data_IF_779461862784
#
_entry.id   IF_779461862784
#
_cell.length_a   1.000
_cell.length_b   1.000
_cell.length_c   1.000
_cell.angle_alpha   90.00
_cell.angle_beta   90.00
_cell.angle_gamma   90.00
#
_symmetry.space_group_name_H-M   'P 1'
#
loop_
_entity.id
_entity.type
_entity.pdbx_description
1 polymer ?
#
# COMPACT_ATOMS: atom_id res chain seq x y z
N UNK A 1 -22.07 14.24 50.74
CA UNK A 1 -22.85 15.44 51.72
C UNK A 1 -22.89 17.07 51.37
N UNK A 2 -23.73 17.56 51.83
CA UNK A 2 -24.13 19.30 51.64
C UNK A 2 -22.25 19.44 52.02
N UNK A 3 -21.62 20.23 51.02
CA UNK A 3 -20.81 21.24 51.98
C UNK A 3 -20.64 21.83 53.34
N UNK A 4 -19.88 21.42 54.50
CA UNK A 4 -19.90 21.92 55.52
C UNK A 4 -20.38 23.77 55.86
N UNK A 5 -19.50 24.50 54.71
CA UNK A 5 -19.62 26.03 54.64
C UNK A 5 -21.39 26.47 53.75
N UNK A 6 -22.15 25.45 53.10
CA UNK A 6 -23.01 25.75 52.43
C UNK A 6 -24.15 24.62 52.83
N UNK A 7 -24.42 24.52 53.59
CA UNK A 7 -25.57 23.68 54.00
C UNK A 7 -26.92 23.27 53.65
N UNK A 8 -27.44 24.42 53.08
CA UNK A 8 -28.77 24.75 52.06
C UNK A 8 -28.29 24.56 50.67
N UNK A 9 -27.09 24.60 50.04
CA UNK A 9 -27.05 24.52 48.46
C UNK A 9 -26.63 22.93 48.43
N UNK A 10 -27.65 22.24 47.56
CA UNK A 10 -27.32 20.91 47.18
C UNK A 10 -25.75 20.69 46.30
N UNK A 11 -24.67 20.59 46.54
CA UNK A 11 -23.27 20.38 46.04
C UNK A 11 -23.65 19.46 44.67
N UNK A 12 -23.75 18.23 45.60
CA UNK A 12 -23.37 17.11 44.83
C UNK A 12 -24.41 16.82 43.33
N UNK A 13 -25.58 17.35 44.16
CA UNK A 13 -26.91 16.94 42.96
C UNK A 13 -26.14 18.42 41.72
N UNK A 14 -26.08 19.65 41.73
CA UNK A 14 -25.10 20.43 41.49
C UNK A 14 -23.93 19.68 39.92
N UNK A 15 -23.32 19.41 40.72
CA UNK A 15 -21.70 18.83 39.89
C UNK A 15 -22.34 17.60 39.22
N UNK A 16 -23.13 16.58 39.84
CA UNK A 16 -23.29 15.17 38.69
C UNK A 16 -24.32 16.16 38.21
N UNK A 17 -25.43 16.54 38.00
CA UNK A 17 -25.99 17.69 36.71
C UNK A 17 -25.34 18.10 35.94
N UNK A 18 -24.08 18.63 35.83
CA UNK A 18 -23.26 19.74 35.83
C UNK A 18 -22.35 18.52 34.84
N UNK A 19 -22.15 17.50 35.13
CA UNK A 19 -21.23 16.32 34.34
C UNK A 19 -21.76 15.57 33.35
N UNK A 20 -22.88 14.96 33.91
CA UNK A 20 -23.91 14.63 33.13
C UNK A 20 -24.38 15.53 31.57
N UNK A 21 -24.78 17.10 31.93
CA UNK A 21 -24.89 17.63 30.56
C UNK A 21 -23.24 17.91 29.67
N UNK A 22 -22.27 18.03 30.87
CA UNK A 22 -20.81 18.07 29.61
C UNK A 22 -20.70 17.01 29.01
N UNK A 23 -21.42 15.61 29.91
CA UNK A 23 -20.95 14.67 28.94
C UNK A 23 -22.13 14.19 27.74
N UNK A 24 -23.17 14.77 27.91
CA UNK A 24 -24.26 14.67 26.73
C UNK A 24 -23.69 15.54 25.36
N UNK A 25 -23.59 17.01 26.01
CA UNK A 25 -22.96 18.23 25.13
C UNK A 25 -21.54 16.87 24.19
N UNK A 26 -20.82 16.54 24.56
CA UNK A 26 -19.60 15.78 24.47
C UNK A 26 -19.86 14.37 23.19
N UNK A 27 -20.90 13.52 23.94
CA UNK A 27 -21.72 12.72 23.13
C UNK A 27 -22.64 13.60 21.56
N UNK A 28 -22.98 14.41 21.96
CA UNK A 28 -23.64 14.78 20.67
C UNK A 28 -22.75 15.58 19.39
N UNK A 29 -21.78 15.89 20.16
CA UNK A 29 -21.15 16.40 19.22
C UNK A 29 -19.80 15.47 18.30
N UNK A 30 -19.93 14.36 19.10
CA UNK A 30 -18.89 13.01 18.71
C UNK A 30 -20.18 12.72 17.59
N UNK A 31 -21.03 12.28 17.68
CA UNK A 31 -21.79 11.90 16.75
C UNK A 31 -22.17 12.57 15.56
N UNK A 32 -21.99 14.17 15.32
CA UNK A 32 -21.82 14.80 14.55
C UNK A 32 -20.60 14.49 13.63
N UNK A 33 -19.30 14.26 14.31
CA UNK A 33 -18.32 14.60 14.16
C UNK A 33 -17.51 13.31 13.70
N UNK A 34 -17.88 12.12 13.81
CA UNK A 34 -17.39 11.22 13.99
C UNK A 34 -18.14 10.29 12.95
N UNK A 35 -17.41 9.33 11.95
CA UNK A 35 -18.35 8.41 11.15
C UNK A 35 -18.48 7.32 11.82
N UNK A 36 -19.94 7.32 11.19
CA UNK A 36 -20.91 6.24 12.04
C UNK A 36 -20.37 4.67 11.77
N UNK A 37 -20.50 3.81 12.61
CA UNK A 37 -19.75 2.86 12.18
C UNK A 37 -20.76 1.49 11.67
N UNK A 38 -20.19 0.99 10.82
CA UNK A 38 -21.42 -0.34 10.09
C UNK A 38 -22.52 -0.84 10.80
N UNK A 39 -21.83 -1.15 12.80
CA UNK A 39 -22.74 -1.44 13.56
C UNK A 39 -23.99 -1.00 13.78
N UNK A 40 -24.21 1.11 13.45
CA UNK A 40 -24.80 1.85 14.00
C UNK A 40 -25.56 2.53 12.64
N UNK A 41 -25.44 2.09 11.30
CA UNK A 41 -25.60 2.42 10.52
C UNK A 41 -26.89 1.57 9.57
N UNK A 42 -27.52 2.18 8.85
CA UNK A 42 -28.86 1.05 8.56
C UNK A 42 -28.28 0.46 6.85
N UNK A 43 -28.75 -1.49 7.25
CA UNK A 43 -28.74 -2.01 6.14
C UNK A 43 -28.07 -1.57 4.49
N UNK A 44 -28.61 -0.26 4.42
CA UNK A 44 -28.73 0.18 3.02
C UNK A 44 -27.78 1.08 2.57
N UNK A 45 -26.59 1.51 3.67
CA UNK A 45 -25.76 2.43 3.94
C UNK A 45 -24.67 1.90 3.00
N UNK A 46 -24.04 2.39 1.89
CA UNK A 46 -22.96 1.80 0.82
C UNK A 46 -21.86 2.34 1.42
N UNK A 47 -21.28 0.76 1.74
CA UNK A 47 -20.00 0.85 2.40
C UNK A 47 -18.78 1.59 2.44
N UNK A 48 -18.48 2.47 1.71
CA UNK A 48 -17.57 3.11 1.44
C UNK A 48 -17.48 4.01 2.40
N UNK A 49 -19.07 5.01 2.93
CA UNK A 49 -19.36 5.88 3.69
C UNK A 49 -19.16 5.65 5.34
N UNK A 50 -19.16 4.46 5.98
CA UNK A 50 -18.88 3.83 7.07
C UNK A 50 -17.67 3.18 7.58
N UNK A 51 -17.38 3.64 8.90
CA UNK A 51 -16.40 3.40 9.53
C UNK A 51 -16.50 1.75 9.46
N UNK A 52 -15.12 0.78 9.84
CA UNK A 52 -15.78 -0.59 9.96
C UNK A 52 -15.95 -0.86 11.47
N UNK A 53 -16.17 -1.92 11.60
CA UNK A 53 -16.88 -2.06 13.16
C UNK A 53 -15.71 -2.50 13.75
N UNK A 54 -15.85 -2.71 15.10
CA UNK A 54 -14.77 -2.85 16.52
C UNK A 54 -13.78 -4.16 16.39
N UNK A 55 -14.83 -5.07 15.54
CA UNK A 55 -14.63 -6.45 15.70
C UNK A 55 -13.98 -6.74 13.93
N UNK A 56 -13.99 -5.51 13.21
CA UNK A 56 -13.45 -6.04 11.60
C UNK A 56 -11.87 -5.89 11.47
N UNK A 57 -11.32 -6.30 10.63
CA UNK A 57 -10.10 -6.05 11.09
C UNK A 57 -9.62 -4.97 10.01
N UNK A 58 -8.90 -3.89 10.67
CA UNK A 58 -8.37 -2.48 10.37
C UNK A 58 -7.64 -2.76 9.40
N UNK A 59 -6.48 -3.16 9.21
CA UNK A 59 -5.23 -3.87 8.29
C UNK A 59 -6.55 -4.50 6.94
N UNK A 60 -7.19 -4.90 6.72
CA UNK A 60 -8.47 -5.64 5.50
C UNK A 60 -8.88 -4.10 4.82
N UNK A 61 -9.53 -3.31 6.04
CA UNK A 61 -10.14 -1.85 6.19
C UNK A 61 -8.82 -1.00 5.04
N UNK A 62 -7.56 -0.94 5.51
CA UNK A 62 -6.67 -0.11 4.74
C UNK A 62 -6.67 -0.65 3.69
N UNK A 63 -6.13 -2.12 3.70
CA UNK A 63 -5.93 -2.65 2.52
C UNK A 63 -6.87 -2.44 1.45
N UNK A 64 -8.34 -2.60 1.56
CA UNK A 64 -9.18 -2.25 0.17
C UNK A 64 -9.92 -1.03 0.07
N UNK A 65 -9.13 0.21 0.90
CA UNK A 65 -9.37 0.94 0.65
C UNK A 65 -10.97 1.66 1.40
N UNK A 66 -11.59 0.64 1.77
CA UNK A 66 -12.69 0.85 2.46
C UNK A 66 -12.93 1.77 4.18
N UNK A 67 -12.26 2.06 4.30
CA UNK A 67 -11.84 3.23 5.21
C UNK A 67 -12.46 4.78 4.88
N UNK A 68 -13.72 4.89 5.50
CA UNK A 68 -14.41 6.49 5.06
C UNK A 68 -13.09 7.61 4.64
N UNK A 69 -13.33 8.33 3.86
CA UNK A 69 -12.30 9.14 3.92
C UNK A 69 -11.99 10.50 4.47
N UNK A 70 -11.28 10.13 5.92
CA UNK A 70 -11.25 11.00 6.55
C UNK A 70 -9.95 12.20 6.38
N UNK A 71 -10.23 13.07 5.97
CA UNK A 71 -8.50 14.18 5.36
C UNK A 71 -7.97 14.48 6.67
N UNK A 72 -8.13 13.66 7.91
CA UNK A 72 -7.48 13.95 9.17
C UNK A 72 -6.12 12.92 9.34
N UNK A 73 -4.90 13.57 10.24
CA UNK A 73 -3.71 12.40 10.30
C UNK A 73 -4.42 11.13 11.14
N UNK A 74 -4.30 10.03 10.89
CA UNK A 74 -4.23 9.14 11.77
C UNK A 74 -3.26 8.06 12.14
N UNK A 75 -2.81 7.75 13.39
CA UNK A 75 -2.06 6.17 13.70
C UNK A 75 -2.17 4.98 12.86
N UNK A 76 -2.90 5.07 12.12
CA UNK A 76 -3.47 3.42 11.78
C UNK A 76 -2.71 3.66 10.35
N UNK A 77 -1.73 2.34 10.20
CA UNK A 77 -0.76 2.00 8.65
C UNK A 77 -0.86 0.46 8.73
N UNK A 78 -0.52 0.19 7.63
CA UNK A 78 -0.76 -1.08 7.14
C UNK A 78 0.52 -1.46 6.93
N UNK A 79 1.19 -2.39 7.55
CA UNK A 79 2.69 -2.87 7.29
C UNK A 79 2.73 -3.22 5.85
N UNK A 80 3.71 -2.87 5.23
CA UNK A 80 3.85 -3.91 4.17
C UNK A 80 4.14 -5.33 4.00
N UNK A 81 4.56 -5.99 5.50
CA UNK A 81 4.29 -7.38 5.87
C UNK A 81 3.18 -7.86 5.40
N UNK A 82 2.26 -7.51 6.57
CA UNK A 82 1.24 -7.69 5.97
C UNK A 82 0.40 -7.40 5.15
N UNK A 83 0.47 -5.94 4.09
CA UNK A 83 0.13 -6.02 2.61
C UNK A 83 0.41 -7.04 1.90
N UNK A 84 1.69 -7.76 1.87
CA UNK A 84 1.87 -8.81 0.85
C UNK A 84 1.52 -9.97 1.35
N UNK A 85 0.89 -10.30 2.48
CA UNK A 85 0.36 -10.98 3.24
C UNK A 85 -0.73 -11.84 2.77
N UNK A 86 -2.25 -10.18 2.73
CA UNK A 86 -3.39 -10.05 1.86
C UNK A 86 -2.84 -10.16 0.36
N UNK A 87 -2.28 -9.87 0.16
CA UNK A 87 -2.35 -10.10 -1.26
C UNK A 87 -1.99 -11.21 -1.85
N UNK A 88 -1.34 -12.28 -1.24
CA UNK A 88 -1.18 -13.46 -1.12
C UNK A 88 -2.15 -14.46 -0.84
N UNK A 89 -2.81 -14.14 0.10
CA UNK A 89 -4.16 -15.20 0.75
C UNK A 89 -5.03 -14.63 -0.57
N UNK A 90 -5.39 -13.79 -0.65
CA UNK A 90 -6.39 -13.56 -2.00
C UNK A 90 -6.05 -14.36 -3.37
N UNK A 91 -4.88 -14.26 -3.74
CA UNK A 91 -4.21 -15.05 -4.80
C UNK A 91 -4.70 -16.43 -4.87
N UNK A 92 -4.72 -17.18 -3.44
CA UNK A 92 -4.71 -18.57 -2.83
C UNK A 92 -6.69 -18.56 -2.98
N UNK A 93 -7.51 -17.79 -2.78
CA UNK A 93 -8.92 -17.83 -2.75
C UNK A 93 -9.46 -17.14 -3.97
N UNK A 94 -8.58 -17.01 -4.95
CA UNK A 94 -9.04 -16.41 -6.54
C UNK A 94 -8.83 -17.97 -7.17
N UNK A 95 -7.72 -18.56 -6.64
CA UNK A 95 -7.46 -20.31 -7.26
C UNK A 95 -8.46 -20.70 -6.61
N UNK A 96 -8.95 -20.98 -5.80
CA UNK A 96 -9.69 -21.94 -4.87
C UNK A 96 -11.46 -21.83 -5.72
N UNK A 97 -11.78 -20.88 -6.13
CA UNK A 97 -12.73 -19.83 -6.16
C UNK A 97 -12.55 -20.10 -8.22
N UNK A 98 -11.81 -20.79 -8.55
CA UNK A 98 -11.64 -21.01 -10.37
C UNK A 98 -11.83 -19.84 -11.28
N UNK A 99 -11.54 -18.50 -10.53
CA UNK A 99 -11.55 -17.65 -10.96
C UNK A 99 -10.07 -17.12 -11.53
N UNK A 100 -8.71 -17.33 -11.18
CA UNK A 100 -7.47 -17.30 -11.58
C UNK A 100 -7.24 -17.97 -12.73
N UNK A 101 -6.60 -17.33 -13.69
CA UNK A 101 -5.77 -18.15 -14.72
C UNK A 101 -4.66 -18.47 -14.24
N UNK A 102 -4.15 -19.62 -15.00
CA UNK A 102 -3.06 -20.66 -14.24
C UNK A 102 -2.02 -19.62 -14.27
N UNK A 103 -1.16 -19.50 -13.39
CA UNK A 103 -0.29 -18.40 -13.10
C UNK A 103 0.64 -18.32 -11.64
N UNK A 104 1.58 -19.49 -12.65
CA UNK A 104 2.80 -19.67 -11.56
C UNK A 104 3.13 -18.84 -10.32
N UNK A 105 2.98 -19.74 -9.36
CA UNK A 105 3.79 -19.30 -7.94
C UNK A 105 5.30 -18.68 -7.86
N UNK A 106 5.46 -17.54 -7.97
CA UNK A 106 6.58 -16.71 -7.63
C UNK A 106 7.42 -16.41 -9.06
N UNK A 107 6.57 -15.22 -9.63
CA UNK A 107 7.39 -14.32 -10.64
C UNK A 107 6.64 -13.27 -9.97
N UNK A 108 7.15 -12.12 -9.54
CA UNK A 108 7.33 -10.91 -9.17
C UNK A 108 7.65 -10.53 -10.02
N UNK A 109 6.92 -9.77 -11.53
CA UNK A 109 7.56 -9.17 -12.19
C UNK A 109 8.27 -8.29 -11.97
N UNK A 110 9.39 -8.70 -12.55
CA UNK A 110 11.10 -8.18 -12.27
C UNK A 110 10.77 -6.94 -13.20
N UNK A 111 9.95 -5.29 -12.61
CA UNK A 111 10.09 -4.75 -13.56
C UNK A 111 11.75 -4.67 -14.08
N UNK A 112 12.15 -4.75 -14.83
CA UNK A 112 13.49 -4.93 -15.83
C UNK A 112 14.16 -3.38 -15.47
N UNK A 113 15.00 -3.30 -14.43
CA UNK A 113 15.60 -2.25 -14.00
C UNK A 113 16.50 -2.21 -15.18
N UNK A 114 16.30 -0.36 -15.46
CA UNK A 114 17.22 0.17 -16.80
C UNK A 114 18.74 -0.57 -17.09
N UNK A 115 19.12 -0.54 -15.36
CA UNK A 115 20.41 -2.01 -16.36
C UNK A 115 20.06 -2.80 -16.33
N UNK A 116 19.11 -4.04 -16.03
CA UNK A 116 19.21 -4.73 -16.41
C UNK A 116 18.71 -4.89 -18.19
N UNK A 117 18.06 -4.15 -18.61
CA UNK A 117 17.94 -4.03 -20.31
C UNK A 117 19.36 -3.39 -20.63
N UNK A 118 20.46 -2.44 -20.13
CA UNK A 118 21.48 -2.38 -20.45
C UNK A 118 22.48 -3.39 -20.66
N UNK A 119 22.15 -4.29 -19.65
CA UNK A 119 23.28 -5.60 -19.46
C UNK A 119 22.32 -6.42 -20.36
N UNK A 120 21.65 -6.78 -20.26
CA UNK A 120 20.71 -7.80 -21.40
C UNK A 120 21.04 -7.40 -23.05
N UNK A 121 21.09 -6.06 -23.18
CA UNK A 121 21.83 -5.83 -24.61
C UNK A 121 23.25 -5.78 -25.16
N UNK A 122 23.78 -5.95 -23.91
CA UNK A 122 25.69 -5.63 -23.86
C UNK A 122 25.77 -7.38 -24.04
N UNK A 123 25.37 -7.97 -23.52
CA UNK A 123 25.37 -9.60 -23.58
C UNK A 123 24.85 -10.16 -24.57
N UNK A 124 23.47 -9.49 -25.58
CA UNK A 124 23.33 -9.62 -26.75
C UNK A 124 24.70 -9.56 -27.83
N UNK A 125 24.83 -8.04 -27.61
CA UNK A 125 26.15 -8.00 -28.59
C UNK A 125 27.09 -8.72 -28.52
N UNK A 126 27.59 -9.16 -27.23
CA UNK A 126 28.27 -10.09 -27.25
C UNK A 126 28.66 -11.55 -27.72
N UNK A 127 27.52 -11.87 -27.84
CA UNK A 127 27.05 -12.95 -28.01
C UNK A 127 26.96 -13.21 -29.31
N UNK A 128 26.77 -11.61 -30.11
CA UNK A 128 26.14 -11.52 -31.90
C UNK A 128 28.02 -11.50 -32.36
N UNK A 129 28.60 -10.79 -31.31
CA UNK A 129 29.88 -10.43 -31.73
C UNK A 129 30.77 -11.75 -31.76
N UNK A 130 30.36 -12.28 -30.88
CA UNK A 130 31.25 -14.03 -30.45
C UNK A 130 30.84 -14.86 -31.48
N UNK A 131 29.52 -14.88 -32.27
CA UNK A 131 28.94 -15.39 -33.90
C UNK A 131 29.51 -14.95 -34.94
N UNK A 132 29.50 -13.69 -34.94
CA UNK A 132 30.39 -13.20 -35.89
C UNK A 132 31.80 -13.32 -36.54
N UNK A 133 32.57 -13.44 -35.18
CA UNK A 133 33.67 -14.06 -34.85
C UNK A 133 34.48 -15.47 -35.61
N UNK A 134 33.39 -16.28 -36.30
CA UNK A 134 33.03 -16.83 -37.24
C UNK A 134 33.32 -16.24 -38.56
N UNK A 135 33.56 -15.21 -38.85
CA UNK A 135 33.91 -14.20 -40.09
C UNK A 135 35.24 -13.08 -39.85
N UNK A 136 36.18 -13.83 -39.85
CA UNK A 136 37.88 -12.86 -39.84
C UNK A 136 37.69 -12.05 -38.93
N UNK A 137 38.86 -12.74 -37.61
CA UNK A 137 39.82 -12.03 -37.71
C UNK A 137 41.04 -12.88 -37.42
N UNK A 138 41.49 -12.61 -38.63
CA UNK A 138 43.14 -13.17 -38.80
C UNK A 138 43.62 -12.18 -37.94
N UNK A 139 44.84 -12.33 -37.35
CA UNK A 139 45.74 -12.44 -36.59
C UNK A 139 46.57 -11.15 -37.46
N UNK A 140 46.90 -10.28 -37.32
CA UNK A 140 47.61 -9.60 -38.10
C UNK A 140 48.99 -10.33 -37.86
N UNK A 141 49.67 -10.89 -38.93
CA UNK A 141 51.05 -10.87 -38.61
C UNK A 141 51.61 -11.17 -40.26
N UNK A 142 52.33 -10.64 -40.77
CA UNK A 142 53.05 -10.48 -42.30
C UNK A 142 53.32 -9.38 -42.64
N UNK A 143 54.69 -8.76 -42.79
CA UNK A 143 55.19 -8.08 -43.55
C UNK A 143 55.16 -7.09 -44.96
N UNK A 144 55.27 -6.08 -45.09
CA UNK A 144 55.39 -5.23 -46.48
C UNK A 144 53.75 -5.00 -46.70
N UNK A 145 53.74 -3.63 -47.25
CA UNK A 145 54.23 -2.49 -48.31
C UNK A 145 53.46 -1.51 -47.87
N UNK A 146 53.82 -0.34 -48.16
CA UNK A 146 54.07 0.80 -47.85
C UNK A 146 53.14 1.06 -49.10
N UNK A 147 51.77 1.56 -48.62
CA UNK A 147 50.70 2.43 -49.52
C UNK A 147 51.37 3.80 -49.95
N UNK A 148 51.44 4.02 -51.26
CA UNK A 148 52.40 5.22 -51.64
C UNK A 148 51.30 6.58 -51.56
N UNK A 149 51.78 7.81 -51.15
CA UNK A 149 51.21 8.69 -51.22
C UNK A 149 52.31 9.46 -52.99
N UNK A 150 51.27 9.30 -53.48
CA UNK A 150 51.23 10.24 -54.90
C UNK A 150 51.23 11.42 -55.01
N UNK A 151 52.28 12.29 -54.86
CA UNK A 151 52.31 13.75 -55.18
C UNK A 151 51.16 14.19 -56.07
N UNK A 152 51.72 16.08 -55.57
CA UNK A 152 51.85 17.15 -55.98
C UNK A 152 52.49 18.00 -55.54
#
# INVERSE_FOLDING_TARGET
>A
MPSRNSINKPSKKIQSKSHAMSLGKRRAARSKSVVATRSSTSRYNTESKTAPRPTDSKAIALYTGSSPDTAVVTNRTLSKKRAKKIARNQKYVQQRNGTAPDMDMDTEPATETQIQRVKDSLWDLVRARKADSSAGLAPAVGEGTTLGVQAF
#
